data_IF_820439345754
#
_entry.id   IF_820439345754
#
_cell.length_a   1.000
_cell.length_b   1.000
_cell.length_c   1.000
_cell.angle_alpha   90.00
_cell.angle_beta   90.00
_cell.angle_gamma   90.00
#
_symmetry.space_group_name_H-M   'P 1'
#
loop_
_entity.id
_entity.type
_entity.pdbx_description
1 polymer ?
#
# COMPACT_ATOMS: atom_id res chain seq x y z
N UNK A 1 -7.15 13.85 -6.41
CA UNK A 1 -7.07 12.81 -6.57
C UNK A 1 -6.21 11.78 -7.67
N UNK A 2 -7.11 12.06 -8.98
CA UNK A 2 -6.17 11.02 -9.77
C UNK A 2 -5.27 11.41 -10.74
N UNK A 3 -4.48 12.48 -10.46
CA UNK A 3 -3.29 12.88 -10.94
C UNK A 3 -2.29 13.35 -9.97
N UNK A 4 -3.02 12.63 -8.82
CA UNK A 4 -1.69 12.75 -7.10
C UNK A 4 -0.87 11.48 -8.06
N UNK A 5 0.51 12.01 -7.76
CA UNK A 5 1.60 11.19 -7.34
C UNK A 5 1.65 9.94 -7.21
N UNK A 6 2.06 8.73 -7.52
CA UNK A 6 2.48 7.18 -6.56
C UNK A 6 3.63 6.62 -6.94
N UNK A 7 3.53 5.55 -6.02
CA UNK A 7 4.49 4.59 -6.48
C UNK A 7 3.67 3.45 -5.84
N UNK A 8 3.94 2.28 -6.38
CA UNK A 8 3.76 0.64 -5.83
C UNK A 8 4.81 -0.17 -6.01
N UNK A 9 4.81 -0.95 -4.81
CA UNK A 9 5.89 -2.01 -4.81
C UNK A 9 4.97 -3.02 -4.15
N UNK A 10 4.96 -4.04 -5.04
CA UNK A 10 4.66 -5.76 -5.34
C UNK A 10 5.42 -6.57 -5.13
N UNK A 11 5.27 -7.66 -4.12
CA UNK A 11 6.30 -8.87 -3.58
C UNK A 11 5.40 -10.04 -4.42
N UNK A 12 5.89 -10.98 -4.79
CA UNK A 12 5.76 -12.09 -4.87
C UNK A 12 6.67 -13.22 -5.57
N UNK A 13 6.44 -14.14 -5.48
CA UNK A 13 7.15 -15.47 -6.33
C UNK A 13 6.73 -16.51 -7.17
N UNK A 14 6.79 -17.44 -7.27
CA UNK A 14 6.37 -18.36 -8.70
C UNK A 14 7.18 -18.23 -9.73
N UNK A 15 8.05 -17.30 -9.74
CA UNK A 15 8.35 -17.08 -11.20
C UNK A 15 10.15 -16.21 -10.70
N UNK A 16 11.11 -16.24 -11.36
CA UNK A 16 12.57 -15.49 -11.00
C UNK A 16 11.93 -14.12 -11.14
N UNK A 17 13.17 -13.52 -10.68
CA UNK A 17 12.93 -11.81 -11.21
C UNK A 17 13.53 -11.03 -12.49
N UNK A 18 14.42 -12.27 -12.64
CA UNK A 18 14.47 -11.98 -14.70
C UNK A 18 13.66 -12.45 -15.78
N UNK A 19 13.24 -13.50 -15.51
CA UNK A 19 11.63 -13.95 -15.75
C UNK A 19 10.59 -12.92 -15.70
N UNK A 20 10.37 -12.12 -14.38
CA UNK A 20 9.47 -10.99 -14.31
C UNK A 20 10.00 -10.05 -15.07
N UNK A 21 10.57 -9.48 -15.00
CA UNK A 21 11.71 -8.54 -16.07
C UNK A 21 11.47 -8.54 -17.36
N UNK A 22 11.52 -9.89 -17.51
CA UNK A 22 11.60 -10.00 -19.30
C UNK A 22 9.82 -10.07 -19.85
N UNK A 23 8.91 -10.38 -19.09
CA UNK A 23 7.76 -10.22 -19.29
C UNK A 23 7.19 -8.63 -18.84
N UNK A 24 7.81 -8.19 -18.38
CA UNK A 24 7.57 -6.83 -18.66
C UNK A 24 8.02 -5.78 -19.51
N UNK A 25 9.58 -6.27 -20.14
CA UNK A 25 9.99 -5.47 -21.12
C UNK A 25 9.29 -5.67 -22.27
N UNK A 26 9.04 -6.94 -22.42
CA UNK A 26 7.87 -7.75 -23.64
C UNK A 26 6.61 -6.69 -23.77
N UNK A 27 6.28 -6.50 -22.35
CA UNK A 27 4.60 -5.89 -22.62
C UNK A 27 4.62 -4.28 -22.61
N UNK A 28 5.86 -4.08 -22.19
CA UNK A 28 5.40 -2.48 -21.94
C UNK A 28 6.84 -1.82 -23.08
N UNK A 29 6.78 -2.81 -24.03
CA UNK A 29 8.00 -1.96 -24.63
C UNK A 29 9.53 -1.69 -24.41
N UNK A 30 9.90 -2.03 -22.73
CA UNK A 30 10.83 -1.13 -22.66
C UNK A 30 11.97 -2.22 -22.77
N UNK A 31 13.56 -1.36 -22.32
CA UNK A 31 14.68 -2.27 -23.16
C UNK A 31 14.89 -3.19 -21.54
N UNK A 32 15.38 -4.47 -21.54
CA UNK A 32 15.75 -4.99 -20.06
C UNK A 32 17.11 -4.93 -20.21
N UNK A 33 17.57 -4.07 -18.27
CA UNK A 33 19.30 -3.97 -17.93
C UNK A 33 19.51 -4.77 -16.95
N UNK A 34 20.44 -5.33 -17.24
CA UNK A 34 21.08 -5.76 -15.84
C UNK A 34 21.33 -4.81 -14.99
N UNK A 35 21.06 -4.54 -13.46
CA UNK A 35 21.78 -3.45 -12.67
C UNK A 35 22.41 -4.08 -11.81
N UNK A 36 23.49 -4.92 -12.17
CA UNK A 36 24.24 -5.19 -10.93
C UNK A 36 24.13 -6.43 -10.16
N UNK A 37 25.45 -6.44 -9.21
CA UNK A 37 25.61 -8.20 -8.87
C UNK A 37 25.49 -8.34 -7.10
N UNK A 38 25.32 -7.52 -6.29
CA UNK A 38 24.71 -7.66 -5.13
C UNK A 38 23.53 -7.97 -4.84
N UNK A 39 22.61 -7.27 -5.19
CA UNK A 39 21.31 -8.07 -5.05
C UNK A 39 20.48 -8.37 -6.26
N UNK A 40 21.22 -8.61 -7.25
CA UNK A 40 20.48 -9.17 -8.44
C UNK A 40 19.22 -8.22 -9.01
N UNK A 41 19.23 -7.12 -9.06
CA UNK A 41 18.51 -6.53 -9.52
C UNK A 41 18.33 -6.64 -10.81
N UNK A 42 17.10 -6.20 -11.59
CA UNK A 42 16.87 -6.37 -13.02
C UNK A 42 15.97 -4.79 -12.95
N UNK A 43 15.96 -4.03 -14.33
CA UNK A 43 15.52 -3.05 -14.43
C UNK A 43 14.71 -3.19 -15.95
N UNK A 44 13.67 -2.39 -16.40
CA UNK A 44 13.25 -2.30 -17.71
C UNK A 44 12.87 -0.25 -17.48
N UNK A 45 13.84 -0.34 -18.43
CA UNK A 45 13.33 1.31 -18.95
C UNK A 45 12.72 1.09 -20.10
N UNK A 46 11.59 1.86 -20.03
CA UNK A 46 10.50 2.19 -20.97
C UNK A 46 11.04 3.07 -22.39
N UNK A 47 9.99 2.94 -23.52
CA UNK A 47 10.05 4.40 -24.07
C UNK A 47 10.21 6.30 -23.93
N UNK A 48 9.53 6.05 -22.58
CA UNK A 48 8.90 7.77 -22.31
C UNK A 48 10.16 8.00 -20.86
N UNK A 49 11.56 6.78 -20.63
CA UNK A 49 12.12 7.16 -20.03
C UNK A 49 12.07 6.55 -18.99
N UNK A 50 10.83 6.03 -18.30
CA UNK A 50 10.86 5.91 -16.78
C UNK A 50 11.88 4.24 -16.57
N UNK A 51 11.77 4.19 -15.57
CA UNK A 51 12.31 2.50 -14.99
C UNK A 51 11.48 1.81 -14.02
N UNK A 52 10.81 0.88 -14.55
CA UNK A 52 10.62 -0.47 -13.62
C UNK A 52 11.70 -1.02 -12.65
N UNK A 53 11.78 -0.95 -12.07
CA UNK A 53 12.91 -2.24 -10.78
C UNK A 53 11.77 -3.72 -10.69
N UNK A 54 12.73 -4.47 -10.90
CA UNK A 54 12.44 -5.99 -10.13
C UNK A 54 13.65 -6.18 -8.85
N UNK A 55 13.52 -5.96 -7.73
CA UNK A 55 14.57 -6.44 -6.67
C UNK A 55 14.23 -7.47 -5.74
N UNK A 56 15.57 -7.80 -5.21
CA UNK A 56 15.58 -9.03 -3.97
C UNK A 56 14.36 -8.01 -2.61
N UNK A 57 13.34 -8.98 -2.03
CA UNK A 57 13.32 -9.01 -1.07
C UNK A 57 13.24 -10.16 0.25
N UNK A 58 13.92 -9.50 1.34
CA UNK A 58 14.95 -10.41 2.06
C UNK A 58 13.62 -11.52 3.29
N UNK A 59 12.52 -11.40 2.93
CA UNK A 59 11.25 -11.45 3.61
C UNK A 59 10.53 -12.28 3.03
N UNK A 60 10.90 -12.42 1.75
CA UNK A 60 9.55 -13.84 0.68
C UNK A 60 10.13 -14.60 1.12
N UNK A 61 9.48 -15.66 1.28
CA UNK A 61 9.36 -17.20 1.35
C UNK A 61 9.38 -17.69 -0.03
N UNK A 62 10.62 -17.95 -0.80
CA UNK A 62 10.26 -18.31 -2.31
C UNK A 62 9.88 -19.73 -2.35
N UNK A 63 9.13 -19.81 -3.63
CA UNK A 63 8.37 -20.94 -3.81
C UNK A 63 7.90 -20.87 -5.14
N UNK A 64 7.82 -22.22 -5.64
CA UNK A 64 7.96 -22.25 -7.47
C UNK A 64 6.61 -23.29 -7.50
N UNK A 65 6.10 -23.65 -8.58
CA UNK A 65 4.94 -24.34 -8.77
C UNK A 65 5.43 -25.31 -9.88
N UNK A 66 5.29 -26.66 -9.28
CA UNK A 66 5.76 -27.82 -10.27
C UNK A 66 4.75 -28.81 -10.36
N UNK A 67 4.43 -29.09 -11.30
CA UNK A 67 3.18 -30.13 -11.28
C UNK A 67 1.69 -30.02 -10.46
N UNK A 68 1.12 -28.54 -10.10
CA UNK A 68 0.36 -28.23 -9.22
C UNK A 68 0.30 -28.16 -7.85
N UNK A 69 1.49 -28.27 -7.75
CA UNK A 69 2.16 -28.22 -6.19
C UNK A 69 3.09 -27.30 -5.64
N UNK A 70 3.20 -26.75 -5.04
CA UNK A 70 4.30 -25.48 -4.28
C UNK A 70 5.48 -26.45 -3.67
N UNK A 71 6.33 -25.75 -4.23
CA UNK A 71 7.96 -26.45 -3.35
C UNK A 71 8.47 -25.27 -3.27
N UNK A 72 9.69 -25.15 -2.03
CA UNK A 72 10.48 -24.12 -2.16
C UNK A 72 11.18 -23.97 -3.07
N UNK A 73 11.85 -22.68 -3.01
CA UNK A 73 12.58 -22.44 -4.53
C UNK A 73 13.91 -21.54 -3.71
N UNK A 74 14.91 -21.28 -5.07
CA UNK A 74 16.01 -20.16 -3.95
C UNK A 74 15.81 -18.77 -4.30
N UNK A 75 16.89 -18.17 -4.34
CA UNK A 75 16.19 -16.55 -4.20
C UNK A 75 15.88 -15.99 -4.77
N UNK A 76 16.50 -16.58 -6.32
CA UNK A 76 15.87 -15.82 -7.58
C UNK A 76 14.47 -15.58 -7.68
N UNK A 77 13.60 -16.84 -7.25
CA UNK A 77 12.03 -16.38 -6.88
C UNK A 77 11.96 -15.32 -5.97
N UNK A 78 12.28 -14.71 -4.78
CA UNK A 78 11.88 -13.48 -4.05
C UNK A 78 12.12 -12.06 -5.16
N UNK A 79 11.04 -12.01 -5.51
CA UNK A 79 10.65 -10.65 -6.21
C UNK A 79 9.87 -9.21 -5.77
N UNK A 80 10.20 -8.55 -5.67
CA UNK A 80 9.64 -7.22 -5.66
C UNK A 80 9.31 -6.04 -6.79
N UNK A 81 8.60 -5.97 -7.64
CA UNK A 81 8.43 -5.39 -8.65
C UNK A 81 8.27 -3.45 -7.85
N UNK A 82 9.11 -2.86 -8.57
CA UNK A 82 8.76 -1.32 -8.13
C UNK A 82 8.53 -0.72 -9.32
N UNK A 83 7.37 -0.11 -9.19
CA UNK A 83 7.01 0.87 -10.18
C UNK A 83 7.77 2.04 -10.11
N UNK A 84 7.98 3.19 -11.48
CA UNK A 84 8.49 4.56 -11.91
C UNK A 84 7.27 5.14 -10.81
N UNK A 85 7.17 6.43 -10.75
CA UNK A 85 6.14 7.55 -10.49
C UNK A 85 5.12 7.13 -11.73
N UNK A 86 3.60 7.09 -11.13
CA UNK A 86 2.68 7.02 -11.83
C UNK A 86 1.77 7.80 -11.43
N UNK A 87 0.34 7.93 -12.42
CA UNK A 87 -0.41 8.92 -11.77
C UNK A 87 -1.66 7.42 -12.26
N UNK A 88 -3.01 8.29 -11.65
CA UNK A 88 -4.38 6.91 -11.58
C UNK A 88 -4.70 7.07 -12.86
N UNK A 89 -4.64 8.47 -13.45
CA UNK A 89 -5.50 8.64 -14.99
C UNK A 89 -4.14 8.09 -16.04
N UNK A 90 -3.32 8.10 -16.19
CA UNK A 90 -1.88 7.56 -16.93
C UNK A 90 -1.63 6.17 -16.86
N UNK A 91 -1.61 5.47 -16.08
CA UNK A 91 -0.96 4.35 -16.15
C UNK A 91 -1.75 3.41 -15.03
N UNK A 92 -2.82 3.58 -14.68
CA UNK A 92 -3.71 2.62 -14.29
C UNK A 92 -3.86 0.93 -14.92
N UNK A 93 -4.31 1.33 -16.17
CA UNK A 93 -4.35 0.10 -17.20
C UNK A 93 -3.61 -0.95 -17.08
N UNK A 94 -2.37 0.20 -17.36
CA UNK A 94 -0.64 -0.47 -17.94
C UNK A 94 -0.26 -1.21 -16.83
N UNK A 95 -0.37 -1.08 -15.29
CA UNK A 95 -0.35 -1.75 -14.01
C UNK A 95 -0.79 -2.50 -14.20
N UNK A 96 -2.34 -2.89 -14.59
CA UNK A 96 -3.02 -3.63 -14.09
C UNK A 96 -2.87 -4.95 -15.57
N UNK A 97 -2.81 -4.40 -16.37
CA UNK A 97 -2.39 -5.36 -17.60
C UNK A 97 -1.43 -5.86 -17.38
N UNK A 98 0.11 -5.14 -16.62
CA UNK A 98 1.11 -6.07 -16.37
C UNK A 98 0.96 -6.92 -15.27
N UNK A 99 0.27 -6.59 -14.58
CA UNK A 99 0.01 -7.74 -13.66
C UNK A 99 -0.88 -9.07 -13.88
N UNK A 100 -1.77 -8.95 -14.56
CA UNK A 100 -2.04 -10.02 -15.74
C UNK A 100 -1.17 -10.67 -16.28
N UNK A 101 -0.18 -10.24 -16.88
CA UNK A 101 0.78 -10.89 -17.60
C UNK A 101 2.01 -11.47 -16.82
N UNK A 102 2.06 -10.76 -15.89
CA UNK A 102 3.12 -11.62 -14.69
C UNK A 102 2.50 -12.70 -14.19
N UNK A 103 0.99 -12.56 -13.57
CA UNK A 103 0.44 -14.00 -13.26
C UNK A 103 0.04 -14.73 -14.25
N UNK A 104 0.07 -14.54 -15.48
CA UNK A 104 -0.50 -15.92 -16.75
C UNK A 104 1.10 -16.22 -17.13
N UNK A 105 2.41 -15.16 -16.23
CA UNK A 105 3.77 -16.07 -16.59
C UNK A 105 3.92 -16.88 -15.38
N UNK A 106 3.34 -16.87 -14.29
CA UNK A 106 3.47 -18.32 -13.48
C UNK A 106 3.43 -17.78 -12.06
N UNK A 107 3.46 -16.53 -12.05
CA UNK A 107 3.64 -15.75 -11.37
C UNK A 107 2.71 -16.32 -9.69
N UNK A 108 3.18 -16.25 -8.37
CA UNK A 108 1.90 -16.25 -7.34
C UNK A 108 2.10 -15.64 -5.73
N UNK A 109 1.34 -15.17 -5.23
CA UNK A 109 1.63 -14.83 -3.73
C UNK A 109 1.55 -16.04 -2.56
N UNK A 110 1.82 -15.91 -1.19
CA UNK A 110 2.11 -16.11 -0.40
C UNK A 110 1.65 -15.46 0.70
N UNK A 111 2.04 -15.52 2.17
CA UNK A 111 1.66 -15.04 3.20
C UNK A 111 2.44 -13.84 3.43
N UNK A 112 4.54 -14.30 2.99
CA UNK A 112 5.10 -13.27 3.38
C UNK A 112 5.04 -12.20 1.98
N UNK A 113 4.11 -11.77 1.29
CA UNK A 113 4.23 -10.92 0.42
C UNK A 113 3.17 -10.20 0.73
N UNK A 114 4.05 -8.72 0.48
CA UNK A 114 3.04 -7.50 0.22
C UNK A 114 2.84 -6.21 -0.22
N UNK A 115 2.23 -5.74 -0.22
CA UNK A 115 2.11 -4.32 -1.51
C UNK A 115 2.45 -3.25 -0.89
N UNK A 116 3.05 -2.56 -1.02
CA UNK A 116 3.26 -0.50 -0.27
C UNK A 116 2.95 0.04 -1.42
N UNK A 117 2.13 1.06 -0.58
CA UNK A 117 1.66 2.15 -2.06
C UNK A 117 2.19 3.67 -1.50
N UNK A 118 3.39 3.96 -1.80
CA UNK A 118 3.94 5.13 -1.73
C UNK A 118 2.96 6.32 -2.33
N UNK A 119 2.72 7.79 -1.69
CA UNK A 119 1.74 8.59 -1.78
C UNK A 119 3.03 9.75 -2.33
N UNK A 120 2.77 10.75 -3.07
CA UNK A 120 3.69 11.69 -2.99
C UNK A 120 2.96 12.49 -1.29
N UNK A 121 4.57 13.50 -0.89
CA UNK A 121 4.62 13.79 0.42
C UNK A 121 4.21 15.59 0.15
N UNK A 122 4.91 15.74 -0.98
CA UNK A 122 5.47 17.26 -1.04
C UNK A 122 3.61 18.35 -0.80
N UNK A 123 2.56 17.42 -0.61
CA UNK A 123 1.43 18.85 -0.43
C UNK A 123 1.32 18.55 0.91
N UNK A 124 1.90 17.80 1.59
CA UNK A 124 1.39 17.77 3.19
C UNK A 124 2.29 18.85 3.79
N UNK A 125 0.69 19.19 4.69
CA UNK A 125 1.43 19.80 5.90
C UNK A 125 1.03 19.14 7.47
N UNK A 126 1.32 19.86 8.75
CA UNK A 126 1.73 19.39 9.82
C UNK A 126 0.18 19.03 9.77
N UNK A 127 -0.75 19.70 9.64
CA UNK A 127 -2.50 19.59 9.81
C UNK A 127 -2.61 18.12 8.90
N UNK A 128 -2.00 17.93 7.83
CA UNK A 128 -3.00 16.88 6.75
C UNK A 128 -2.04 15.70 7.34
N UNK A 129 -0.69 15.95 7.74
CA UNK A 129 -0.46 14.65 8.45
C UNK A 129 -0.92 14.40 9.41
N UNK A 130 -1.41 15.14 10.09
CA UNK A 130 -2.01 14.77 11.50
C UNK A 130 -3.36 14.13 11.05
N UNK A 131 -4.37 14.56 10.36
CA UNK A 131 -5.37 14.39 9.88
C UNK A 131 -4.85 12.79 9.23
N UNK A 132 -4.13 12.38 8.79
CA UNK A 132 -4.35 11.18 7.84
C UNK A 132 -3.59 10.16 9.04
N UNK A 133 -2.97 10.76 9.75
CA UNK A 133 -2.56 9.72 11.18
C UNK A 133 -4.00 9.22 11.76
N UNK A 134 -4.75 10.14 12.10
CA UNK A 134 -6.51 10.44 12.64
C UNK A 134 -7.61 9.18 11.79
N UNK A 135 -7.72 9.80 10.27
CA UNK A 135 -8.30 8.92 9.57
C UNK A 135 -7.87 7.69 9.10
N UNK A 136 -7.12 6.97 9.35
CA UNK A 136 -6.31 5.64 9.89
C UNK A 136 -6.69 5.10 10.61
N UNK A 137 -6.24 6.26 12.32
CA UNK A 137 -6.21 5.51 13.65
C UNK A 137 -8.01 5.22 13.73
N UNK A 138 -8.64 5.78 13.72
CA UNK A 138 -10.01 5.76 13.83
C UNK A 138 -10.95 4.62 12.76
N UNK A 139 -9.91 4.00 11.88
CA UNK A 139 -10.69 2.91 10.90
C UNK A 139 -9.96 1.90 10.87
N UNK A 140 -8.97 1.65 11.77
CA UNK A 140 -8.09 0.55 11.58
C UNK A 140 -8.63 -0.70 11.81
N UNK A 141 -9.53 -1.00 12.70
CA UNK A 141 -10.38 -2.25 12.73
C UNK A 141 -11.24 -2.37 11.26
N UNK A 142 -11.61 -1.70 10.86
CA UNK A 142 -12.69 -1.61 9.42
C UNK A 142 -11.47 -2.12 8.07
N UNK A 143 -10.29 -1.35 8.39
CA UNK A 143 -9.62 -1.52 7.27
C UNK A 143 -8.75 -2.97 7.92
N UNK A 144 -8.58 -3.18 8.58
CA UNK A 144 -7.83 -4.87 8.99
C UNK A 144 -8.65 -5.82 8.15
N UNK A 145 -10.09 -5.90 8.80
CA UNK A 145 -10.76 -6.72 8.26
C UNK A 145 -11.31 -6.34 6.81
N UNK A 146 -11.39 -5.48 6.09
CA UNK A 146 -11.53 -5.80 4.70
C UNK A 146 -10.25 -5.14 3.73
N UNK A 147 -9.17 -5.46 4.27
CA UNK A 147 -8.09 -5.64 3.38
C UNK A 147 -7.36 -7.01 3.82
N UNK A 148 -7.59 -7.67 4.52
CA UNK A 148 -7.19 -9.34 5.11
C UNK A 148 -6.38 -9.63 5.86
N UNK A 149 -5.63 -8.33 6.54
CA UNK A 149 -4.48 -8.39 7.42
C UNK A 149 -4.54 -9.33 8.36
N UNK A 150 -3.84 -10.31 7.88
CA UNK A 150 -3.39 -11.86 8.85
C UNK A 150 -2.49 -11.32 10.18
N UNK A 151 -3.28 -11.78 11.33
CA UNK A 151 -1.97 -11.87 12.64
C UNK A 151 -0.93 -11.57 11.91
N UNK A 152 -0.21 -12.54 11.67
CA UNK A 152 0.69 -12.88 11.17
C UNK A 152 1.75 -11.63 10.64
N UNK A 153 0.61 -10.93 9.49
CA UNK A 153 1.48 -9.52 9.45
C UNK A 153 1.34 -8.38 10.59
N UNK A 154 0.65 -8.80 11.38
CA UNK A 154 0.58 -7.15 12.27
C UNK A 154 1.74 -6.85 12.79
N UNK A 155 2.98 -7.79 12.93
CA UNK A 155 4.28 -7.57 13.67
C UNK A 155 5.19 -6.58 11.99
N UNK A 156 4.43 -6.47 10.89
CA UNK A 156 5.14 -5.70 9.61
C UNK A 156 4.18 -4.55 9.31
N UNK A 157 2.60 -4.73 9.55
CA UNK A 157 1.90 -3.63 9.64
C UNK A 157 0.85 -3.58 11.01
N UNK A 158 1.47 -2.90 12.18
CA UNK A 158 0.67 -2.96 12.83
C UNK A 158 -0.17 -1.75 13.03
N UNK A 159 -1.11 -1.64 13.86
CA UNK A 159 -2.01 -0.86 13.65
C UNK A 159 -1.63 0.85 14.20
N UNK A 160 -2.06 1.85 13.75
CA UNK A 160 -1.55 3.07 14.43
C UNK A 160 -1.27 3.23 15.87
N UNK A 161 -0.34 3.36 16.65
CA UNK A 161 0.35 3.74 18.01
C UNK A 161 -0.62 4.32 18.20
N UNK A 162 -1.45 4.23 19.57
CA UNK A 162 -2.39 4.79 20.32
C UNK A 162 -1.73 6.33 21.40
N UNK A 163 -0.17 5.79 21.62
CA UNK A 163 0.26 6.99 22.31
C UNK A 163 0.69 8.20 21.38
N UNK A 164 1.07 7.45 20.05
CA UNK A 164 1.74 8.41 18.79
C UNK A 164 0.72 9.43 18.75
N UNK A 165 -0.77 8.65 18.35
CA UNK A 165 -2.40 9.07 17.69
C UNK A 165 -2.76 10.17 19.10
N UNK A 166 -2.45 9.59 20.29
CA UNK A 166 -2.99 10.56 21.60
C UNK A 166 -1.22 11.74 21.60
N UNK A 167 -0.56 11.69 21.41
CA UNK A 167 0.43 13.03 21.84
C UNK A 167 0.18 14.10 20.72
N UNK A 168 0.00 13.08 19.20
CA UNK A 168 -0.27 14.04 18.41
C UNK A 168 -1.39 14.74 18.22
N UNK A 169 -2.50 14.16 19.06
CA UNK A 169 -3.80 15.20 19.06
C UNK A 169 -3.33 16.20 20.16
N UNK A 170 -3.01 15.71 21.29
CA UNK A 170 -2.86 16.25 22.42
C UNK A 170 -1.86 17.98 22.14
N UNK A 171 -0.76 17.57 21.68
CA UNK A 171 0.09 18.53 21.33
C UNK A 171 -0.08 19.10 20.28
N UNK A 172 -0.78 19.19 18.96
CA UNK A 172 -1.49 19.79 18.02
C UNK A 172 -0.09 20.32 17.05
N UNK A 173 1.09 19.68 16.75
CA UNK A 173 1.92 20.09 16.00
C UNK A 173 1.33 21.10 15.11
N UNK A 174 2.83 22.28 15.22
CA UNK A 174 2.59 23.01 14.09
C UNK A 174 4.05 23.11 13.25
N UNK A 175 5.02 22.29 13.22
CA UNK A 175 6.12 21.86 12.13
C UNK A 175 6.09 20.66 11.92
N UNK A 176 6.67 20.17 10.66
CA UNK A 176 6.60 18.86 10.24
C UNK A 176 7.86 18.05 11.43
N UNK A 177 8.70 19.25 11.85
CA UNK A 177 10.15 18.32 12.89
C UNK A 177 9.49 18.15 14.29
N UNK A 178 8.33 18.49 14.51
CA UNK A 178 7.57 18.08 15.99
C UNK A 178 6.83 17.05 15.75
N UNK A 179 6.67 16.42 14.11
CA UNK A 179 5.81 15.44 14.18
C UNK A 179 6.83 14.52 14.11
N UNK A 180 8.12 14.33 13.22
CA UNK A 180 8.66 13.71 13.36
C UNK A 180 9.76 13.51 14.91
N UNK A 181 9.53 14.18 15.49
CA UNK A 181 9.90 13.78 16.85
C UNK A 181 9.09 12.84 17.75
N UNK A 182 8.11 13.59 17.73
CA UNK A 182 6.73 12.15 18.06
C UNK A 182 6.58 10.95 17.21
N UNK A 183 7.16 11.07 15.80
CA UNK A 183 7.04 9.56 15.36
C UNK A 183 8.06 8.79 15.98
N UNK A 184 9.79 9.20 16.08
CA UNK A 184 10.35 8.45 16.78
C UNK A 184 10.49 8.29 18.15
N UNK A 185 9.67 8.86 18.81
CA UNK A 185 9.66 9.15 20.71
C UNK A 185 9.10 7.69 20.77
N UNK A 186 10.78 6.80 21.94
CA UNK A 186 10.10 5.70 22.17
C UNK A 186 11.40 4.67 21.64
N UNK A 187 11.70 5.05 20.33
CA UNK A 187 13.08 4.58 19.34
C UNK A 187 14.27 5.26 20.00
N UNK A 188 15.11 3.87 20.13
CA UNK A 188 16.60 4.53 20.45
C UNK A 188 17.60 4.79 19.57
N UNK A 189 17.02 4.01 18.50
CA UNK A 189 17.68 3.68 16.83
C UNK A 189 18.06 5.52 16.36
N UNK A 190 19.10 5.17 15.32
CA UNK A 190 19.28 6.45 14.44
C UNK A 190 17.91 6.59 13.40
N UNK A 191 17.72 7.74 13.24
CA UNK A 191 16.45 8.30 12.60
C UNK A 191 16.89 8.09 11.04
N UNK A 192 17.94 8.03 10.74
CA UNK A 192 18.73 7.50 9.28
C UNK A 192 18.79 6.25 8.78
N UNK A 193 18.64 5.51 9.93
CA UNK A 193 19.18 3.81 9.42
C UNK A 193 17.22 3.67 8.76
N UNK A 194 18.34 2.24 7.64
CA UNK A 194 17.32 2.20 6.55
C UNK A 194 16.14 1.35 7.25
N UNK A 195 16.38 0.16 8.00
CA UNK A 195 15.49 -0.72 8.05
C UNK A 195 15.19 -0.10 9.92
N UNK A 196 14.21 0.65 9.97
CA UNK A 196 14.11 1.36 11.29
C UNK A 196 11.83 0.89 12.25
N UNK A 197 12.43 0.46 13.69
CA UNK A 197 11.31 -0.03 13.73
C UNK A 197 9.89 0.89 13.71
N UNK A 198 9.78 1.99 13.81
CA UNK A 198 9.01 2.55 13.44
C UNK A 198 8.38 2.79 12.17
N UNK A 199 8.64 2.22 11.47
CA UNK A 199 8.26 1.36 9.81
C UNK A 199 7.54 0.87 9.71
N UNK A 200 6.54 -0.23 10.98
CA UNK A 200 6.06 -1.40 10.70
C UNK A 200 4.53 -0.53 11.17
N UNK A 201 3.88 0.25 10.99
CA UNK A 201 2.97 0.64 11.02
C UNK A 201 1.88 0.91 9.77
N UNK A 202 0.76 0.59 9.55
CA UNK A 202 -0.20 0.80 8.13
C UNK A 202 -0.06 2.34 7.57
N UNK A 203 -0.09 3.01 8.27
CA UNK A 203 0.79 4.57 7.72
C UNK A 203 1.94 4.67 7.99
N UNK A 204 3.06 4.59 7.51
CA UNK A 204 4.56 4.78 7.59
C UNK A 204 5.09 6.14 7.16
N UNK A 205 5.54 7.00 7.73
CA UNK A 205 6.45 7.91 7.98
C UNK A 205 7.48 8.25 7.68
N UNK A 206 8.24 7.13 7.46
CA UNK A 206 9.62 6.89 7.97
C UNK A 206 10.08 7.34 6.63
N UNK A 207 9.90 6.76 5.61
CA UNK A 207 10.13 7.69 4.14
C UNK A 207 9.90 8.87 3.75
N UNK A 208 8.73 9.42 4.47
CA UNK A 208 8.65 11.08 4.74
C UNK A 208 9.59 12.10 5.06
N UNK A 209 10.15 11.21 5.82
CA UNK A 209 11.13 12.21 7.04
C UNK A 209 12.89 11.89 6.25
N UNK A 210 13.08 11.08 5.91
CA UNK A 210 13.95 10.19 5.67
C UNK A 210 14.81 9.97 4.13
N UNK A 211 13.59 9.80 3.08
CA UNK A 211 14.49 9.86 1.70
C UNK A 211 13.48 10.55 1.24
N UNK A 212 12.07 9.68 0.46
CA UNK A 212 11.41 10.43 -0.98
C UNK A 212 10.55 11.13 -0.51
N UNK A 213 10.63 11.56 0.83
CA UNK A 213 9.21 12.27 0.93
C UNK A 213 7.68 12.32 0.67
N UNK A 214 7.59 10.67 0.41
CA UNK A 214 6.44 9.60 0.30
C UNK A 214 5.94 9.53 1.79
N UNK A 215 4.42 9.38 2.18
CA UNK A 215 3.57 8.70 2.71
C UNK A 215 3.43 7.54 2.50
N UNK A 216 3.96 6.36 3.12
CA UNK A 216 3.78 4.88 2.54
C UNK A 216 1.98 4.32 3.13
N UNK A 217 1.61 3.40 2.92
CA UNK A 217 0.92 2.83 3.22
C UNK A 217 0.89 1.19 3.28
N UNK A 218 1.32 0.39 4.20
CA UNK A 218 1.94 -0.80 4.02
C UNK A 218 0.94 -2.16 4.38
N UNK A 219 -0.02 -1.85 4.84
CA UNK A 219 -1.41 -2.50 4.77
C UNK A 219 -2.05 -3.82 3.85
N UNK A 220 -1.67 -3.91 3.05
CA UNK A 220 -1.98 -4.23 1.76
C UNK A 220 -1.55 -6.04 1.35
N UNK A 221 -2.39 -6.77 1.20
CA UNK A 221 -1.86 -8.21 1.11
C UNK A 221 -1.48 -8.02 -0.63
N UNK A 222 -0.71 -8.47 -0.61
CA UNK A 222 -0.09 -9.25 -1.90
C UNK A 222 -1.19 -10.25 -2.54
N UNK A 223 -1.61 -9.67 -3.61
CA UNK A 223 -2.45 -10.29 -4.60
C UNK A 223 -2.13 -10.26 -6.05
N UNK A 224 -1.81 -10.97 -6.65
CA UNK A 224 -1.47 -10.56 -8.51
C UNK A 224 -3.30 -10.21 -9.04
N UNK A 225 -4.15 -9.79 -8.14
CA UNK A 225 -5.38 -9.70 -8.82
C UNK A 225 -5.68 -8.23 -9.36
N UNK A 226 -5.56 -7.97 -10.70
CA UNK A 226 -5.63 -6.43 -11.01
C UNK A 226 -6.73 -5.50 -10.59
N UNK A 227 -7.86 -5.82 -10.34
CA UNK A 227 -9.41 -5.87 -9.70
C UNK A 227 -8.92 -5.40 -8.45
N UNK A 228 -8.05 -5.65 -7.51
CA UNK A 228 -7.92 -5.56 -6.07
C UNK A 228 -6.74 -4.62 -5.82
N UNK A 229 -5.51 -5.36 -6.65
CA UNK A 229 -4.62 -4.23 -6.17
C UNK A 229 -5.30 -2.28 -6.80
N UNK A 230 -6.01 -2.42 -8.11
CA UNK A 230 -6.68 -1.22 -8.24
C UNK A 230 -7.38 -0.32 -7.22
N UNK A 231 -8.14 -0.95 -6.30
CA UNK A 231 -8.92 -1.22 -5.27
C UNK A 231 -8.20 -0.68 -4.08
N UNK A 232 -6.91 -1.05 -4.05
CA UNK A 232 -5.99 -0.67 -2.97
C UNK A 232 -5.55 0.68 -3.26
N UNK A 233 -4.70 0.88 -4.19
CA UNK A 233 -4.42 2.54 -5.14
C UNK A 233 -5.37 3.78 -5.09
N UNK A 234 -6.52 3.01 -5.23
CA UNK A 234 -8.07 4.57 -5.44
C UNK A 234 -8.25 4.57 -3.70
N UNK A 235 -8.20 3.41 -3.20
CA UNK A 235 -8.11 3.78 -1.45
C UNK A 235 -7.28 4.35 -0.70
N UNK A 236 -5.78 4.35 -1.48
CA UNK A 236 -4.51 4.82 -0.96
C UNK A 236 -4.55 6.66 -1.21
N UNK A 237 -4.83 6.51 -2.45
CA UNK A 237 -5.39 8.07 -3.28
C UNK A 237 -6.52 8.84 -2.52
N UNK A 238 -7.57 7.71 -2.32
CA UNK A 238 -8.96 8.65 -1.56
C UNK A 238 -8.61 8.99 -0.56
N UNK A 239 -8.06 8.32 0.71
CA UNK A 239 -7.20 8.93 2.31
C UNK A 239 -6.54 10.00 1.79
N UNK A 240 -5.14 9.39 0.97
CA UNK A 240 -4.78 10.60 0.88
C UNK A 240 -5.12 12.39 0.65
N UNK A 241 -5.93 12.13 -0.21
CA UNK A 241 -7.13 13.70 -0.78
C UNK A 241 -7.63 14.00 0.33
N UNK A 242 -8.53 12.98 1.08
CA UNK A 242 -8.92 12.87 2.64
C UNK A 242 -7.82 13.99 3.04
N UNK A 243 -6.76 13.69 3.57
CA UNK A 243 -6.18 13.91 4.34
C UNK A 243 -5.92 15.20 4.49
N UNK A 244 -5.36 15.99 2.83
CA UNK A 244 -5.09 16.97 2.27
C UNK A 244 -6.31 18.02 2.55
N UNK A 245 -7.63 17.93 2.46
CA UNK A 245 -8.28 18.85 2.24
C UNK A 245 -9.40 18.57 3.28
N UNK A 246 -9.38 17.97 4.24
CA UNK A 246 -9.79 17.78 5.23
C UNK A 246 -9.53 19.32 6.21
N UNK A 247 -10.21 19.67 7.07
CA UNK A 247 -10.00 20.73 7.82
C UNK A 247 -9.33 20.24 9.39
N UNK A 248 -10.06 19.01 9.61
CA UNK A 248 -9.79 18.63 10.40
C UNK A 248 -10.03 16.69 10.81
N UNK A 249 -9.44 15.99 11.05
CA UNK A 249 -10.16 14.55 11.27
C UNK A 249 -10.31 14.06 13.37
N UNK A 250 -11.11 13.46 12.97
CA UNK A 250 -11.20 12.42 14.79
C UNK A 250 -10.38 11.11 14.38
N UNK A 251 -10.12 10.70 15.60
CA UNK A 251 -9.03 9.41 15.58
C UNK A 251 -10.57 8.57 16.45
N UNK A 252 -11.54 9.01 17.06
CA UNK A 252 -12.37 8.29 17.43
C UNK A 252 -13.07 6.92 16.37
N UNK A 253 -13.05 6.09 16.61
CA UNK A 253 -13.81 5.41 15.58
C UNK A 253 -15.46 5.46 15.37
N UNK A 254 -15.90 5.78 14.20
CA UNK A 254 -17.35 6.07 13.31
C UNK A 254 -17.88 4.76 13.33
N UNK A 255 -19.45 4.27 13.75
CA UNK A 255 -20.15 3.33 13.32
C UNK A 255 -19.33 1.92 13.41
N UNK A 256 -19.61 1.30 14.53
CA UNK A 256 -19.02 -0.16 14.69
C UNK A 256 -20.31 -0.97 14.74
N UNK A 257 -21.41 -0.22 14.58
CA UNK A 257 -22.60 -1.34 14.37
C UNK A 257 -22.83 -2.17 13.54
N UNK A 258 -22.60 -1.47 12.41
CA UNK A 258 -22.31 -2.47 11.57
C UNK A 258 -21.14 -2.12 10.27
N UNK A 259 -20.54 -2.90 9.89
CA UNK A 259 -19.11 -2.44 9.44
C UNK A 259 -19.20 -2.46 8.00
N UNK A 260 -20.43 -3.36 7.02
CA UNK A 260 -20.25 -3.02 6.05
C UNK A 260 -21.09 -1.85 5.65
N UNK A 261 -21.77 -1.41 6.34
CA UNK A 261 -22.46 0.13 6.59
C UNK A 261 -21.49 1.25 6.17
N UNK A 262 -20.87 0.79 7.65
CA UNK A 262 -20.23 2.37 8.16
C UNK A 262 -18.63 1.96 6.61
N UNK A 263 -18.06 1.18 6.09
CA UNK A 263 -17.31 1.05 4.78
C UNK A 263 -17.70 1.55 3.91
N UNK A 264 -19.03 1.30 3.69
CA UNK A 264 -20.07 1.79 1.99
C UNK A 264 -20.17 3.74 2.29
N UNK A 265 -20.13 3.59 3.57
CA UNK A 265 -20.66 5.54 3.90
C UNK A 265 -18.89 5.76 3.82
N UNK A 266 -18.31 4.94 3.77
CA UNK A 266 -17.30 6.17 4.14
C UNK A 266 -16.45 5.91 2.84
N UNK A 267 -16.55 5.38 2.15
CA UNK A 267 -16.21 5.42 0.42
C UNK A 267 -16.51 6.19 -0.29
N UNK A 268 -18.08 6.65 0.06
CA UNK A 268 -19.16 7.16 -0.93
C UNK A 268 -18.45 8.90 -0.35
N UNK A 269 -18.28 8.80 1.23
CA UNK A 269 -17.64 10.18 1.70
C UNK A 269 -16.42 10.64 0.89
N UNK A 270 -15.56 9.50 0.77
CA UNK A 270 -14.10 9.94 0.34
C UNK A 270 -14.15 10.17 -1.66
N UNK A 271 -15.37 9.69 -1.80
CA UNK A 271 -15.49 10.03 -3.28
C UNK A 271 -15.15 8.74 -4.44
N UNK A 272 -15.16 7.94 -3.66
CA UNK A 272 -15.52 6.65 -4.26
C UNK A 272 -17.55 6.46 -4.81
N UNK A 273 -17.69 7.08 -5.72
CA UNK A 273 -19.41 7.58 -5.96
C UNK A 273 -19.66 6.69 -7.32
N UNK A 274 -20.55 6.47 -7.98
CA UNK A 274 -20.47 6.48 -9.21
C UNK A 274 -20.21 4.93 -9.75
N UNK A 275 -20.34 3.89 -10.88
CA UNK A 275 -20.28 2.76 -11.60
C UNK A 275 -18.74 2.77 -11.61
N UNK A 276 -17.88 3.54 -12.06
CA UNK A 276 -16.08 3.26 -12.16
C UNK A 276 -15.94 2.75 -10.99
N UNK A 277 -16.64 3.32 -9.79
CA UNK A 277 -15.86 2.44 -8.11
C UNK A 277 -16.54 1.44 -8.13
N UNK A 278 -17.66 0.88 -8.62
CA UNK A 278 -18.21 -0.25 -8.15
C UNK A 278 -17.36 -1.01 -8.13
N UNK A 279 -17.21 -1.92 -8.69
CA UNK A 279 -15.54 -3.03 -8.74
C UNK A 279 -14.62 -2.60 -7.22
N UNK A 280 -14.52 -1.36 -6.82
CA UNK A 280 -13.25 -1.09 -5.70
C UNK A 280 -14.43 -1.22 -4.78
N UNK A 281 -15.38 -0.71 -4.21
CA UNK A 281 -16.72 -0.82 -3.14
C UNK A 281 -16.53 -1.98 -3.16
N UNK A 282 -17.03 -3.54 -4.26
CA UNK A 282 -17.11 -4.58 -3.68
C UNK A 282 -16.24 -4.94 -3.04
N UNK A 283 -14.97 -4.90 -3.68
CA UNK A 283 -13.76 -5.26 -2.79
C UNK A 283 -13.15 -5.16 -1.74
N UNK A 284 -13.93 -4.10 -1.36
CA UNK A 284 -13.44 -3.22 -0.25
C UNK A 284 -14.41 -3.49 1.15
N UNK A 285 -15.41 -4.51 0.44
CA UNK A 285 -16.45 -4.15 1.48
C UNK A 285 -16.84 -5.97 1.68
N UNK A 286 -16.77 -6.80 0.48
CA UNK A 286 -16.87 -8.31 0.54
C UNK A 286 -16.45 -8.98 1.81
N UNK A 287 -16.02 -8.60 2.58
CA UNK A 287 -15.66 -9.36 3.97
C UNK A 287 -16.23 -8.81 5.32
N UNK A 288 -16.14 -7.70 4.86
CA UNK A 288 -17.23 -7.07 6.22
C UNK A 288 -18.47 -7.96 6.75
N UNK A 289 -18.92 -7.49 7.78
CA UNK A 289 -19.85 -8.28 8.21
C UNK A 289 -21.38 -6.82 8.15
N UNK A 290 -22.61 -7.66 8.19
CA UNK A 290 -23.81 -7.09 8.12
C UNK A 290 -24.21 -6.60 7.11
N UNK A 291 -25.20 -5.26 6.55
CA UNK A 291 -25.53 -4.87 5.32
C UNK A 291 -25.01 -3.97 5.19
N UNK A 292 -24.96 -3.75 3.66
CA UNK A 292 -24.64 -2.43 3.35
C UNK A 292 -25.69 -0.92 3.21
N UNK A 293 -26.55 -1.96 3.49
CA UNK A 293 -28.10 -1.02 3.41
C UNK A 293 -28.35 0.04 4.48
N UNK A 294 -28.71 -0.73 5.89
CA UNK A 294 -28.66 -0.37 6.71
C UNK A 294 -27.58 0.41 8.07
N UNK A 295 -28.30 1.19 8.62
CA UNK A 295 -26.63 0.64 9.85
C UNK A 295 -27.59 -0.13 11.12
N UNK A 296 -28.44 0.45 11.61
CA UNK A 296 -29.24 -0.93 12.53
C UNK A 296 -30.06 -1.74 11.84
N UNK A 297 -30.59 -2.78 12.22
CA UNK A 297 -31.10 -3.82 11.67
C UNK A 297 -32.87 -3.71 12.38
N UNK A 298 -33.59 -2.99 11.49
CA UNK A 298 -34.94 -2.86 12.56
C UNK A 298 -35.51 -4.23 12.72
N UNK A 299 -35.31 -4.88 13.55
CA UNK A 299 -36.47 -6.10 13.51
C UNK A 299 -37.96 -5.73 13.76
#
# INVERSE_FOLDING_TARGET
MFNTKFGIEIEFTGITREKAAKVAADFLGGEYIEGGTYYDKKKVKTPDGRIWEFVYDGSIRTQVSRGGRRTNADRRYSVEIVSPILTYREDIETLQELIRKIRKAGAFTNATCGIHIHLDGSPHTPRSIRNFINIVASRNDLFYKALEIGQERMHYCKKMDSLLVEKLNKKKPKTMREIEDIWYEGYSESRSRHYHNSRYHFLNLHSFFTRNRTVELRGFNSVLHAGKIRSYIVLALAMNNQALTQKSASSIKPQVENEKFAMRTYLNRIGLVGEEFKNCREHLTKLLSGSSAWRFQVN
#
